data_IF_757675678166
#
_entry.id   IF_757675678166
#
_cell.length_a   1.000
_cell.length_b   1.000
_cell.length_c   1.000
_cell.angle_alpha   90.00
_cell.angle_beta   90.00
_cell.angle_gamma   90.00
#
_symmetry.space_group_name_H-M   'P 1'
#
loop_
_entity.id
_entity.type
_entity.pdbx_description
1 polymer ?
#
# COMPACT_ATOMS: atom_id res chain seq x y z
N UNK A 1 16.09 -11.24 10.19
CA UNK A 1 16.85 -10.25 11.12
C UNK A 1 17.52 -9.17 10.94
N UNK A 2 17.59 -7.99 11.73
CA UNK A 2 17.15 -7.07 11.69
C UNK A 2 18.83 -6.49 10.93
N UNK A 3 19.18 -5.67 10.69
CA UNK A 3 20.16 -4.76 9.97
C UNK A 3 20.47 -3.32 10.53
N UNK A 4 20.94 -3.07 11.15
CA UNK A 4 21.82 -1.81 11.71
C UNK A 4 22.38 -0.94 10.89
N UNK A 5 22.96 -0.83 9.62
CA UNK A 5 23.40 -0.11 8.21
C UNK A 5 21.83 0.47 7.72
N UNK A 6 21.76 1.23 8.16
CA UNK A 6 20.75 1.90 7.51
C UNK A 6 20.54 2.27 6.20
N UNK A 7 22.14 2.47 5.32
CA UNK A 7 22.69 2.83 4.52
C UNK A 7 22.72 2.06 3.54
N UNK A 8 22.65 0.98 3.91
CA UNK A 8 22.15 -0.09 2.99
C UNK A 8 20.50 -0.98 2.51
N UNK A 9 19.61 0.17 4.00
CA UNK A 9 18.17 -0.49 3.25
C UNK A 9 17.52 0.51 2.07
N UNK A 10 16.81 0.13 1.29
CA UNK A 10 16.36 0.00 -0.40
C UNK A 10 15.60 1.49 0.17
N UNK A 11 16.02 2.48 -0.98
CA UNK A 11 15.49 3.80 -1.54
C UNK A 11 14.91 3.98 -2.20
N UNK A 12 14.08 2.87 -3.00
CA UNK A 12 12.93 3.12 -3.98
C UNK A 12 13.72 3.24 -5.09
N UNK A 13 13.43 3.54 -6.35
CA UNK A 13 13.78 3.61 -7.44
C UNK A 13 12.68 4.68 -8.40
N UNK A 14 13.45 5.60 -9.43
CA UNK A 14 12.78 6.00 -10.39
C UNK A 14 12.67 4.79 -11.45
N UNK A 15 11.45 4.59 -11.99
CA UNK A 15 10.71 3.55 -12.90
C UNK A 15 10.01 4.12 -14.27
N UNK A 16 10.24 4.16 -15.17
CA UNK A 16 9.14 4.36 -16.18
C UNK A 16 8.01 3.58 -16.39
N UNK A 17 6.84 4.33 -16.13
CA UNK A 17 5.64 3.83 -15.84
C UNK A 17 4.74 4.35 -17.40
N UNK A 18 4.03 3.62 -17.91
CA UNK A 18 3.22 4.33 -19.38
C UNK A 18 2.18 4.56 -18.43
N UNK A 19 1.25 5.73 -18.69
CA UNK A 19 0.03 5.88 -17.88
C UNK A 19 -0.82 6.61 -18.98
N UNK A 20 -1.94 5.86 -19.27
CA UNK A 20 -3.19 6.20 -20.27
C UNK A 20 -3.73 7.78 -19.63
N UNK A 21 -3.52 8.92 -20.69
CA UNK A 21 -4.20 10.10 -20.13
C UNK A 21 -5.20 10.78 -21.12
N UNK A 22 -5.70 11.55 -20.87
CA UNK A 22 -6.90 12.15 -22.03
C UNK A 22 -6.02 12.09 -23.90
N UNK A 23 -5.05 12.42 -23.44
CA UNK A 23 -4.59 12.94 -24.68
C UNK A 23 -3.50 11.61 -25.19
N UNK A 24 -3.66 10.35 -24.56
CA UNK A 24 -3.27 9.29 -25.33
C UNK A 24 -2.05 8.82 -23.77
N UNK A 25 -1.05 7.74 -25.06
CA UNK A 25 -0.14 7.01 -23.77
C UNK A 25 0.85 7.60 -23.56
N UNK A 26 0.89 8.00 -22.65
CA UNK A 26 2.12 8.92 -22.24
C UNK A 26 3.39 8.04 -21.13
N UNK A 27 5.01 8.10 -21.20
CA UNK A 27 5.88 7.47 -20.36
C UNK A 27 6.11 8.45 -19.42
N UNK A 28 6.07 8.30 -17.98
CA UNK A 28 6.41 8.93 -17.17
C UNK A 28 7.50 8.13 -16.38
N UNK A 29 8.26 9.06 -16.11
CA UNK A 29 9.44 8.91 -14.50
C UNK A 29 8.03 8.80 -13.18
N UNK A 30 8.12 7.60 -12.71
CA UNK A 30 7.40 7.99 -10.94
C UNK A 30 8.05 7.01 -10.38
N UNK A 31 8.70 7.63 -9.37
CA UNK A 31 9.06 7.18 -8.32
C UNK A 31 8.63 5.74 -7.44
N UNK A 32 8.86 4.42 -7.49
CA UNK A 32 8.26 3.34 -6.97
C UNK A 32 8.92 2.84 -5.69
N UNK A 33 8.27 3.26 -4.51
CA UNK A 33 8.44 3.06 -3.02
C UNK A 33 9.20 1.81 -3.04
N UNK A 34 10.25 1.37 -2.22
CA UNK A 34 10.33 -0.26 -1.32
C UNK A 34 10.05 0.31 -0.27
N UNK A 35 9.58 -0.40 0.52
CA UNK A 35 9.01 -1.02 1.96
C UNK A 35 9.56 -1.15 3.08
N UNK A 36 9.96 -0.82 4.07
CA UNK A 36 10.80 -1.52 5.06
C UNK A 36 9.80 -1.71 6.52
N UNK A 37 10.44 -2.30 7.50
CA UNK A 37 10.03 -2.42 8.88
C UNK A 37 11.17 -1.63 9.64
N UNK A 38 11.02 -0.44 10.01
CA UNK A 38 12.16 0.69 10.57
C UNK A 38 11.65 0.27 12.12
N UNK A 39 12.74 0.98 12.88
CA UNK A 39 12.54 0.58 14.18
C UNK A 39 13.18 2.12 14.44
N UNK A 40 12.34 3.06 15.13
CA UNK A 40 12.67 4.58 15.68
C UNK A 40 13.40 3.93 16.87
N UNK A 41 14.47 5.16 17.63
CA UNK A 41 14.84 5.22 18.94
C UNK A 41 14.05 4.88 20.25
N UNK A 42 13.25 4.64 20.15
CA UNK A 42 11.98 4.46 21.56
C UNK A 42 11.73 3.18 21.34
N UNK A 43 12.70 2.11 20.23
CA UNK A 43 12.12 0.64 20.08
C UNK A 43 10.65 0.65 18.63
N UNK A 44 9.65 1.10 19.00
CA UNK A 44 8.36 1.20 18.43
C UNK A 44 9.31 0.89 16.55
N UNK A 45 8.39 -0.29 15.85
CA UNK A 45 8.48 -0.80 14.65
C UNK A 45 7.46 -0.34 13.74
N UNK A 46 7.84 0.51 12.41
CA UNK A 46 6.65 0.98 11.76
C UNK A 46 7.42 0.57 10.05
N UNK A 47 6.11 0.14 9.36
CA UNK A 47 6.23 0.33 7.97
C UNK A 47 6.80 1.84 7.61
N UNK A 48 7.96 1.69 7.04
CA UNK A 48 8.64 2.53 6.55
C UNK A 48 8.90 2.90 4.93
N UNK A 49 9.57 3.91 4.39
CA UNK A 49 10.00 3.84 2.76
C UNK A 49 10.59 5.36 2.69
N UNK A 50 11.78 5.55 1.77
CA UNK A 50 12.15 6.51 1.35
C UNK A 50 11.80 7.89 0.63
N UNK A 51 11.58 8.74 1.43
CA UNK A 51 11.14 10.22 0.85
C UNK A 51 12.67 10.96 0.12
N UNK A 52 12.41 10.94 -1.54
CA UNK A 52 13.20 11.50 -1.95
C UNK A 52 13.20 12.91 -1.69
N UNK A 53 14.17 13.62 -1.81
CA UNK A 53 14.48 15.52 -1.85
C UNK A 53 13.64 15.85 -2.81
N UNK A 54 12.87 16.85 -2.54
CA UNK A 54 11.74 17.65 -3.12
C UNK A 54 12.53 19.26 -3.51
N UNK A 55 12.30 19.32 -4.65
CA UNK A 55 12.95 20.84 -5.09
C UNK A 55 12.02 22.06 -5.75
N UNK A 56 12.03 22.86 -5.65
CA UNK A 56 11.46 24.01 -6.20
C UNK A 56 11.78 24.29 -8.20
N UNK A 57 10.90 25.20 -8.56
CA UNK A 57 11.01 25.00 -10.03
C UNK A 57 12.43 25.91 -10.37
N UNK A 58 13.49 26.45 -9.04
CA UNK A 58 14.40 26.85 -9.47
C UNK A 58 15.73 25.89 -8.98
N UNK A 59 15.45 24.82 -8.43
CA UNK A 59 16.21 24.05 -8.06
C UNK A 59 16.82 24.29 -6.55
N UNK A 60 15.52 25.35 -5.59
CA UNK A 60 16.40 25.29 -4.50
C UNK A 60 15.03 23.74 -3.84
N UNK A 61 15.92 23.35 -2.78
CA UNK A 61 15.51 22.38 -2.05
C UNK A 61 14.40 22.84 -0.82
N UNK A 62 12.77 22.22 -1.33
CA UNK A 62 11.82 22.35 -0.73
C UNK A 62 11.57 21.61 0.51
N UNK A 63 12.08 20.36 0.36
CA UNK A 63 12.13 19.18 1.36
C UNK A 63 13.11 18.49 1.17
N UNK A 64 13.67 18.11 2.53
CA UNK A 64 14.63 17.22 2.57
C UNK A 64 14.56 15.83 2.84
N UNK A 65 15.44 14.86 2.15
CA UNK A 65 15.16 13.19 2.11
C UNK A 65 14.68 12.83 3.63
N UNK A 66 14.08 11.90 4.04
CA UNK A 66 13.75 11.37 5.20
C UNK A 66 13.14 9.80 5.19
N UNK A 67 13.05 9.22 5.84
CA UNK A 67 12.22 8.32 5.86
C UNK A 67 11.01 8.13 6.12
N UNK A 68 10.03 7.70 5.50
CA UNK A 68 8.44 7.98 6.20
C UNK A 68 8.09 7.11 7.82
N UNK A 69 7.42 8.16 7.99
CA UNK A 69 7.12 7.89 9.87
C UNK A 69 8.01 8.51 11.01
N UNK A 70 9.20 9.35 10.24
CA UNK A 70 10.66 9.69 11.00
C UNK A 70 10.66 11.44 10.84
N UNK A 71 10.88 11.65 11.70
CA UNK A 71 11.33 13.71 11.46
C UNK A 71 12.29 14.14 10.50
N UNK A 72 12.37 14.78 9.56
CA UNK A 72 13.51 15.36 8.70
C UNK A 72 14.73 15.05 9.90
N UNK A 73 15.74 14.55 9.36
CA UNK A 73 17.15 14.61 9.78
C UNK A 73 17.10 13.32 11.48
N UNK A 74 16.11 12.59 11.14
CA UNK A 74 16.07 11.22 11.92
C UNK A 74 16.00 10.44 11.23
N UNK A 75 16.77 9.23 12.04
CA UNK A 75 17.24 8.13 10.78
C UNK A 75 16.50 6.71 12.03
N UNK A 76 15.96 5.56 11.07
CA UNK A 76 15.60 4.49 11.81
C UNK A 76 17.28 3.93 12.54
N UNK A 77 17.25 3.47 13.92
CA UNK A 77 18.27 2.56 14.66
C UNK A 77 18.39 1.30 13.51
N UNK A 78 17.14 0.57 13.35
CA UNK A 78 17.70 -0.72 12.60
C UNK A 78 16.01 -0.58 11.39
N UNK A 79 16.83 -1.66 10.66
CA UNK A 79 15.57 -2.27 9.45
C UNK A 79 15.63 -3.55 8.88
N UNK A 80 14.46 -3.84 8.39
CA UNK A 80 14.22 -5.44 8.09
C UNK A 80 13.54 -5.14 6.55
N UNK A 81 13.96 -6.09 6.00
CA UNK A 81 12.98 -6.18 4.48
C UNK A 81 11.06 -6.04 4.81
N UNK A 82 10.85 -5.62 4.16
CA UNK A 82 9.50 -5.44 3.96
C UNK A 82 8.93 -7.45 3.86
N UNK A 83 7.74 -8.00 4.60
CA UNK A 83 7.84 -9.30 4.70
C UNK A 83 6.92 -9.72 3.14
N UNK A 84 7.36 -10.45 2.64
CA UNK A 84 6.46 -10.86 1.36
C UNK A 84 5.98 -12.75 1.71
N UNK A 85 4.75 -12.50 1.63
CA UNK A 85 3.59 -13.42 1.76
C UNK A 85 3.78 -14.68 0.95
N UNK A 86 4.62 -15.80 0.66
CA UNK A 86 4.25 -16.79 -0.26
C UNK A 86 3.31 -17.50 -0.14
N UNK A 87 2.24 -17.48 -0.77
CA UNK A 87 1.34 -18.30 -0.88
C UNK A 87 1.17 -19.76 -1.66
N UNK A 88 2.66 -20.30 -1.60
CA UNK A 88 2.97 -21.85 -1.99
C UNK A 88 2.04 -22.80 -1.34
N UNK A 89 0.53 -22.90 -1.73
CA UNK A 89 -0.26 -23.90 -1.11
C UNK A 89 0.64 -24.97 -1.34
N UNK A 90 0.92 -25.53 -0.25
CA UNK A 90 1.63 -27.35 -0.44
C UNK A 90 -0.24 -28.10 -0.36
N UNK A 91 0.60 -28.69 -1.91
CA UNK A 91 -1.21 -28.98 -2.87
C UNK A 91 -1.51 -30.20 -1.93
N UNK A 92 -1.96 -30.01 -1.04
CA UNK A 92 -3.31 -31.05 -0.40
C UNK A 92 -4.48 -30.92 -1.47
N UNK A 93 -4.51 -31.78 -1.84
CA UNK A 93 -5.53 -32.18 -2.77
C UNK A 93 -6.48 -31.97 -1.67
N UNK A 94 -7.48 -31.17 -2.11
CA UNK A 94 -8.93 -30.84 -1.35
C UNK A 94 -9.70 -32.29 -2.28
N UNK A 95 -9.51 -33.23 -1.46
CA UNK A 95 -10.79 -34.09 -2.14
C UNK A 95 -11.69 -34.27 -2.61
N UNK A 96 -11.90 -33.81 -3.56
CA UNK A 96 -13.31 -33.67 -3.98
C UNK A 96 -14.28 -34.47 -3.38
N UNK A 97 -14.95 -34.19 -2.01
CA UNK A 97 -16.39 -35.26 -1.99
C UNK A 97 -17.53 -35.32 -3.06
N UNK A 98 -17.47 -36.20 -3.64
CA UNK A 98 -18.81 -36.25 -4.85
C UNK A 98 -20.19 -36.51 -3.48
N UNK A 99 -20.17 -35.24 -2.84
CA UNK A 99 -21.58 -35.48 -2.49
C UNK A 99 -22.66 -35.80 -3.39
N UNK A 100 -22.77 -37.10 -3.88
CA UNK A 100 -24.38 -37.46 -4.56
C UNK A 100 -25.58 -37.02 -3.45
N UNK A 101 -25.72 -36.07 -3.10
CA UNK A 101 -27.12 -35.40 -2.69
C UNK A 101 -27.93 -34.49 -3.56
N UNK A 102 -29.62 -34.86 -4.08
CA UNK A 102 -29.95 -34.03 -4.66
C UNK A 102 -30.36 -32.63 -3.92
N UNK A 103 -29.63 -31.83 -4.18
CA UNK A 103 -30.85 -30.55 -3.43
C UNK A 103 -31.59 -29.81 -4.51
N UNK A 104 -32.44 -30.11 -3.91
CA UNK A 104 -34.20 -29.46 -4.37
C UNK A 104 -34.14 -28.59 -5.50
N UNK A 105 -35.21 -28.20 -6.21
CA UNK A 105 -35.33 -27.68 -7.85
C UNK A 105 -35.48 -26.07 -6.74
N UNK A 106 -34.91 -24.83 -7.71
CA UNK A 106 -35.40 -23.82 -7.09
C UNK A 106 -36.87 -23.34 -6.84
N UNK A 107 -37.39 -23.05 -6.39
CA UNK A 107 -38.63 -22.26 -6.37
C UNK A 107 -38.64 -20.40 -6.52
N UNK A 108 -39.32 -20.43 -7.88
CA UNK A 108 -39.29 -18.87 -8.11
C UNK A 108 -40.06 -18.29 -6.91
N UNK A 109 -39.31 -17.16 -6.32
CA UNK A 109 -40.09 -15.86 -5.91
C UNK A 109 -39.80 -14.72 -6.49
N UNK A 110 -40.84 -14.06 -7.26
CA UNK A 110 -40.74 -13.14 -8.04
C UNK A 110 -40.35 -11.68 -7.16
N UNK A 111 -39.67 -10.95 -7.74
CA UNK A 111 -39.35 -9.60 -6.76
C UNK A 111 -40.49 -8.34 -7.02
N UNK A 112 -40.19 -7.50 -6.31
CA UNK A 112 -40.80 -6.11 -5.93
C UNK A 112 -40.80 -5.25 -4.60
N UNK A 113 -40.76 -3.75 -4.12
CA UNK A 113 -39.59 -2.89 -4.72
C UNK A 113 -39.28 -2.07 -4.08
N UNK A 114 -38.21 -0.90 -4.53
CA UNK A 114 -38.29 0.67 -4.02
C UNK A 114 -37.75 0.67 -2.62
N UNK A 115 -36.61 1.51 -2.31
CA UNK A 115 -36.17 2.73 -1.92
C UNK A 115 -35.96 2.58 -0.56
N UNK A 116 -34.36 2.99 0.26
CA UNK A 116 -34.25 3.60 0.97
C UNK A 116 -32.61 3.64 0.99
N UNK A 117 -31.73 4.37 -0.03
CA UNK A 117 -31.14 5.32 0.52
C UNK A 117 -29.97 4.87 2.21
N UNK A 118 -28.63 4.28 1.25
CA UNK A 118 -27.60 4.33 2.58
C UNK A 118 -26.95 5.78 2.26
N UNK A 119 -27.21 6.55 3.50
CA UNK A 119 -26.81 8.67 3.80
C UNK A 119 -25.13 8.37 3.74
N UNK A 120 -24.22 9.43 2.97
CA UNK A 120 -23.41 9.60 2.72
C UNK A 120 -22.71 10.12 4.46
N UNK A 121 -21.58 10.07 4.62
CA UNK A 121 -20.85 10.58 5.77
C UNK A 121 -20.73 11.72 5.70
N UNK A 122 -21.45 12.85 6.63
CA UNK A 122 -21.15 14.21 6.17
C UNK A 122 -20.42 14.90 7.07
N UNK A 123 -19.32 15.80 6.55
CA UNK A 123 -18.40 16.28 7.20
C UNK A 123 -18.65 17.77 8.25
N UNK A 124 -17.79 17.35 9.36
CA UNK A 124 -17.56 17.74 10.57
C UNK A 124 -16.88 19.04 10.38
N UNK A 125 -17.28 20.34 9.69
CA UNK A 125 -16.91 21.41 9.45
C UNK A 125 -17.47 22.31 10.68
N UNK A 126 -16.78 22.64 11.42
CA UNK A 126 -16.52 23.55 12.39
C UNK A 126 -16.60 25.11 12.15
N UNK A 127 -17.11 25.75 12.26
CA UNK A 127 -17.31 27.62 12.42
C UNK A 127 -18.46 28.17 12.69
N UNK A 128 -18.94 29.00 13.52
CA UNK A 128 -18.47 29.87 14.19
C UNK A 128 -17.80 29.92 16.02
#
# INVERSE_FOLDING_TARGET
MWNHDISSAPRGKMVQTTVRTKDGIKRIEQYRKEYILAVHSDGTVVQSYWIPPRYTQNGAVLDGNRWSGFNVGKEPIAWAPWPEFNSQSDGGEFAAVKAQGRLADPVEVEPSPSGLDHLIIDDCGGGV
#
